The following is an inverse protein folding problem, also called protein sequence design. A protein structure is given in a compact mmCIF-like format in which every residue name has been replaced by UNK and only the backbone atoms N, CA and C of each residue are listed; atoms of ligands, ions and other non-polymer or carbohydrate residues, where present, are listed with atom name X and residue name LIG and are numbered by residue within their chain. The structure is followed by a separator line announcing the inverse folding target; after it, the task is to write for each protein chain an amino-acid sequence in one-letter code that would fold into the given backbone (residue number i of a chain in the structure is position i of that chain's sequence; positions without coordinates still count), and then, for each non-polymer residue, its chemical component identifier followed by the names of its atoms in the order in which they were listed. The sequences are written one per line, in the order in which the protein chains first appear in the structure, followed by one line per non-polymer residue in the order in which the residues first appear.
data_IF_776710274107
#
_entry.id   IF_776710274107
#
_cell.length_a   1.000
_cell.length_b   1.000
_cell.length_c   1.000
_cell.angle_alpha   90.00
_cell.angle_beta   90.00
_cell.angle_gamma   90.00
#
_symmetry.space_group_name_H-M   'P 1'
#
loop_
_entity.id
_entity.type
_entity.pdbx_description
1 polymer ?
#
# COMPACT_ATOMS: atom_id res chain seq x y z
N UNK A 1 -20.70 29.31 41.96
CA UNK A 1 -19.29 29.45 41.84
C UNK A 1 -18.86 27.55 42.39
N UNK A 2 -19.36 26.80 43.08
CA UNK A 2 -19.27 25.57 43.73
C UNK A 2 -19.83 24.76 42.81
N UNK A 3 -21.03 24.53 42.29
CA UNK A 3 -21.51 23.74 41.20
C UNK A 3 -20.69 23.72 39.62
N UNK A 4 -20.08 25.08 39.38
CA UNK A 4 -18.99 24.49 38.35
C UNK A 4 -18.03 24.14 38.58
N UNK A 5 -17.17 23.96 39.45
CA UNK A 5 -15.86 23.40 39.79
C UNK A 5 -15.98 21.86 40.08
N UNK A 6 -17.50 21.50 40.74
CA UNK A 6 -17.70 20.34 40.55
C UNK A 6 -18.06 19.45 39.35
N UNK A 7 -18.65 20.25 38.46
CA UNK A 7 -18.57 19.86 36.72
C UNK A 7 -17.50 19.54 36.34
N UNK A 8 -16.71 20.63 36.64
CA UNK A 8 -15.23 20.65 36.10
C UNK A 8 -14.28 19.59 36.46
N UNK A 9 -14.75 19.17 37.63
CA UNK A 9 -13.75 17.79 38.51
C UNK A 9 -14.42 16.14 38.08
N UNK A 10 -15.71 16.42 37.70
CA UNK A 10 -16.62 15.45 37.24
C UNK A 10 -15.90 15.14 36.02
N UNK A 11 -15.96 15.66 35.27
CA UNK A 11 -15.52 15.90 33.43
C UNK A 11 -14.06 15.62 33.48
N UNK A 12 -13.04 16.01 34.34
CA UNK A 12 -12.18 15.55 34.52
C UNK A 12 -11.46 14.02 35.00
N UNK A 13 -12.09 13.35 35.49
CA UNK A 13 -12.27 12.06 36.10
C UNK A 13 -12.99 11.21 34.98
N UNK A 14 -13.86 11.49 34.29
CA UNK A 14 -14.59 11.18 33.37
C UNK A 14 -13.83 10.99 31.94
N UNK A 15 -13.03 11.91 31.54
CA UNK A 15 -12.60 11.87 30.39
C UNK A 15 -11.48 10.74 29.94
N UNK A 16 -10.74 10.24 31.03
CA UNK A 16 -9.86 9.18 30.46
C UNK A 16 -10.63 8.17 30.10
N UNK A 17 -12.13 7.97 30.57
CA UNK A 17 -12.58 6.73 30.26
C UNK A 17 -13.63 7.08 29.03
N UNK A 18 -14.14 8.38 28.89
CA UNK A 18 -14.56 8.79 27.72
C UNK A 18 -13.58 8.21 26.45
N UNK A 19 -12.22 8.95 27.02
CA UNK A 19 -11.48 8.77 25.49
C UNK A 19 -11.65 7.67 24.90
N UNK A 20 -11.25 6.44 26.36
CA UNK A 20 -10.75 4.69 26.02
C UNK A 20 -12.48 4.14 25.16
N UNK A 21 -13.52 5.30 25.25
CA UNK A 21 -15.00 4.93 24.64
C UNK A 21 -14.80 5.31 23.29
N UNK A 22 -14.45 6.87 23.30
CA UNK A 22 -13.94 7.47 21.99
C UNK A 22 -13.07 6.14 20.97
N UNK A 23 -12.17 6.03 21.03
CA UNK A 23 -11.08 5.36 20.47
C UNK A 23 -12.01 4.09 20.40
N UNK A 24 -12.15 3.57 21.19
CA UNK A 24 -13.10 2.11 20.38
C UNK A 24 -14.27 1.92 19.86
N UNK A 25 -14.95 3.35 19.77
CA UNK A 25 -15.73 3.44 18.49
C UNK A 25 -15.36 3.86 17.16
N UNK A 26 -14.15 4.78 17.73
CA UNK A 26 -13.57 5.09 16.54
C UNK A 26 -13.22 3.78 15.68
N UNK A 27 -12.08 3.20 16.40
CA UNK A 27 -11.45 1.86 15.55
C UNK A 27 -12.66 1.29 14.89
N UNK A 28 -13.59 0.78 15.64
CA UNK A 28 -14.86 0.24 14.62
C UNK A 28 -15.32 1.09 13.68
N UNK A 29 -16.20 2.14 13.64
CA UNK A 29 -16.88 2.92 13.24
C UNK A 29 -15.90 3.59 11.77
N UNK A 30 -14.29 3.69 11.94
CA UNK A 30 -13.37 4.29 11.26
C UNK A 30 -12.22 3.10 10.45
N UNK A 31 -12.40 2.22 10.83
CA UNK A 31 -11.60 1.25 10.81
C UNK A 31 -11.26 1.41 8.99
N UNK A 32 -10.46 0.99 8.23
CA UNK A 32 -9.35 1.59 7.21
C UNK A 32 -8.37 0.42 7.14
N UNK A 33 -8.70 -0.06 5.95
CA UNK A 33 -7.79 -1.03 5.36
C UNK A 33 -6.70 -0.25 4.56
N UNK A 34 -5.55 -0.69 4.45
CA UNK A 34 -4.44 0.23 4.09
C UNK A 34 -3.36 -0.97 3.20
N UNK A 35 -3.57 -1.04 1.81
CA UNK A 35 -2.37 -1.68 1.65
C UNK A 35 -1.16 -0.76 0.41
N UNK A 36 -0.01 -1.38 0.70
CA UNK A 36 0.93 -0.67 -0.26
C UNK A 36 1.78 -1.38 -1.48
N UNK A 37 2.26 -0.41 -2.36
CA UNK A 37 2.83 -0.98 -3.22
C UNK A 37 3.73 -0.39 -3.87
N UNK A 38 4.73 -0.86 -4.91
CA UNK A 38 6.09 -0.73 -5.23
C UNK A 38 5.80 -0.63 -6.86
N UNK A 39 6.06 0.59 -7.41
CA UNK A 39 6.74 0.73 -8.73
C UNK A 39 8.42 0.65 -8.98
N UNK A 40 8.42 -0.44 -9.38
CA UNK A 40 10.43 -0.70 -9.55
C UNK A 40 10.80 -0.41 -10.14
N UNK A 41 11.19 0.47 -10.82
CA UNK A 41 11.84 0.83 -12.32
C UNK A 41 13.02 0.10 -12.44
N UNK A 42 13.57 -0.88 -13.33
CA UNK A 42 14.62 -1.24 -13.67
C UNK A 42 16.00 0.13 -14.39
N UNK A 43 17.20 -0.14 -14.64
CA UNK A 43 17.64 0.89 -15.19
C UNK A 43 17.47 1.12 -17.06
N UNK A 44 16.66 -0.01 -17.40
CA UNK A 44 15.91 -0.07 -18.95
C UNK A 44 14.57 0.18 -18.72
N UNK A 45 14.04 1.07 -17.74
CA UNK A 45 12.82 1.34 -17.48
C UNK A 45 11.60 0.12 -17.65
N UNK A 46 11.90 -1.10 -17.21
CA UNK A 46 11.51 -2.08 -17.38
C UNK A 46 10.14 -2.26 -15.54
N UNK A 47 9.46 -2.43 -15.68
CA UNK A 47 8.56 -2.46 -14.25
C UNK A 47 8.72 -3.83 -13.96
N UNK A 48 9.02 -4.16 -12.57
CA UNK A 48 8.67 -5.17 -11.68
C UNK A 48 7.24 -5.24 -11.56
N UNK A 49 6.67 -7.43 -11.85
CA UNK A 49 5.74 -7.28 -11.78
C UNK A 49 5.53 -9.01 -11.11
N UNK A 50 4.62 -9.13 -10.49
CA UNK A 50 4.51 -10.40 -9.70
C UNK A 50 2.85 -10.80 -10.06
N UNK A 51 2.89 -11.99 -9.78
CA UNK A 51 1.82 -12.65 -10.04
C UNK A 51 1.55 -14.30 -8.69
N UNK A 52 0.48 -13.77 -8.24
CA UNK A 52 -0.14 -14.05 -6.90
C UNK A 52 -1.11 -15.87 -7.61
N UNK A 53 -0.77 -16.83 -6.69
CA UNK A 53 -1.30 -18.42 -6.55
C UNK A 53 -2.88 -18.00 -6.30
N UNK A 54 -3.16 -16.88 -5.54
CA UNK A 54 -4.87 -16.54 -4.99
C UNK A 54 -5.49 -15.59 -5.82
N UNK A 55 -4.92 -14.55 -6.97
CA UNK A 55 -5.55 -13.28 -7.44
C UNK A 55 -4.80 -13.59 -8.78
N UNK A 56 -5.93 -13.51 -9.31
CA UNK A 56 -5.80 -13.50 -11.41
C UNK A 56 -5.40 -12.39 -11.68
N UNK A 57 -3.99 -12.56 -12.61
CA UNK A 57 -3.07 -11.14 -12.89
C UNK A 57 -2.00 -10.88 -12.08
N UNK A 58 -1.25 -10.02 -13.31
CA UNK A 58 0.09 -9.45 -12.85
C UNK A 58 -0.62 -8.22 -12.20
N UNK A 59 0.06 -8.14 -11.00
CA UNK A 59 0.67 -6.61 -10.24
C UNK A 59 1.36 -6.51 -9.66
N UNK A 60 1.78 -4.80 -9.21
CA UNK A 60 2.68 -4.01 -8.92
C UNK A 60 3.56 -5.08 -7.25
N UNK A 61 4.45 -5.92 -6.77
CA UNK A 61 4.65 -6.10 -5.56
C UNK A 61 4.87 -5.33 -4.32
N UNK A 62 3.66 -5.98 -3.68
CA UNK A 62 3.38 -5.16 -2.39
C UNK A 62 1.95 -6.15 -1.95
N UNK A 63 1.81 -5.08 -0.69
CA UNK A 63 0.51 -6.00 0.08
C UNK A 63 -0.21 -5.26 1.25
N UNK A 64 -0.75 -6.06 2.38
CA UNK A 64 -1.54 -5.23 3.31
C UNK A 64 -0.23 -4.31 4.49
N UNK A 65 -0.67 -3.73 4.86
CA UNK A 65 0.00 -2.85 5.99
C UNK A 65 -0.53 -3.50 7.49
N UNK A 66 0.37 -4.21 8.06
CA UNK A 66 0.01 -4.51 9.39
C UNK A 66 -0.26 -3.66 10.63
N UNK A 67 -0.91 -4.11 12.02
CA UNK A 67 -1.05 -3.11 12.90
C UNK A 67 0.45 -3.14 13.86
N UNK A 68 0.57 -1.86 13.67
CA UNK A 68 1.76 -1.36 14.73
C UNK A 68 2.84 -1.29 13.11
N UNK A 69 2.79 -1.41 11.69
CA UNK A 69 3.76 -1.45 11.05
C UNK A 69 3.59 0.00 10.24
N UNK A 70 4.51 0.39 9.64
CA UNK A 70 4.66 2.29 9.25
C UNK A 70 4.26 1.16 7.56
N UNK A 71 4.30 2.60 7.13
CA UNK A 71 3.96 2.39 5.28
C UNK A 71 5.32 1.80 4.81
N UNK A 72 6.41 2.40 5.29
CA UNK A 72 7.15 2.19 5.09
C UNK A 72 8.33 1.17 4.99
N UNK A 73 7.54 0.33 5.79
CA UNK A 73 8.43 -0.71 7.10
C UNK A 73 7.70 -2.25 5.97
N UNK A 74 6.11 -1.54 6.05
CA UNK A 74 5.18 -2.53 4.89
C UNK A 74 6.19 -2.81 3.16
N UNK A 75 6.13 -1.54 2.68
CA UNK A 75 6.78 -1.68 1.69
C UNK A 75 8.27 -2.26 1.32
N UNK A 76 9.21 -2.22 2.92
CA UNK A 76 10.12 -2.48 2.50
C UNK A 76 9.81 -4.22 2.79
N UNK A 77 9.28 -4.52 3.47
CA UNK A 77 8.98 -6.04 4.16
C UNK A 77 8.31 -6.63 2.23
N UNK A 78 7.01 -6.41 2.00
CA UNK A 78 6.53 -6.74 0.68
C UNK A 78 7.67 -6.90 -0.60
N UNK A 79 8.49 -5.88 -0.36
CA UNK A 79 9.55 -5.75 -2.12
C UNK A 79 10.50 -6.78 -1.67
N UNK A 80 11.15 -7.24 -0.45
CA UNK A 80 11.97 -8.03 -0.13
C UNK A 80 11.66 -9.61 -0.30
N UNK A 81 10.23 -9.69 0.02
CA UNK A 81 9.42 -11.17 -0.03
C UNK A 81 9.24 -11.85 -1.46
N UNK A 82 8.42 -10.91 -2.03
CA UNK A 82 8.13 -11.02 -3.00
C UNK A 82 9.36 -10.64 -4.41
N UNK A 83 10.28 -9.66 -4.13
CA UNK A 83 10.74 -9.01 -5.21
C UNK A 83 12.18 -9.23 -5.12
N UNK A 84 12.92 -9.55 -3.96
CA UNK A 84 14.19 -9.64 -2.98
C UNK A 84 14.65 -8.31 -3.44
N UNK A 85 13.67 -7.25 -4.00
CA UNK A 85 14.17 -6.23 -4.07
C UNK A 85 14.23 -5.53 -2.25
N UNK A 86 15.58 -4.85 -2.11
CA UNK A 86 16.38 -3.58 -1.67
C UNK A 86 16.22 -2.47 -2.10
N UNK A 87 15.37 -1.42 -1.44
CA UNK A 87 15.66 -0.36 -2.13
C UNK A 87 15.97 1.11 -0.89
N UNK A 88 16.26 2.54 -2.16
CA UNK A 88 16.87 3.54 -1.54
C UNK A 88 15.93 4.34 -1.91
N UNK A 89 15.31 5.12 -0.77
CA UNK A 89 14.61 6.77 -1.23
C UNK A 89 13.33 6.58 -2.05
N UNK A 90 12.25 5.71 -1.91
CA UNK A 90 11.38 6.11 -2.46
C UNK A 90 10.83 6.91 -2.83
N UNK A 91 9.97 7.03 -3.74
CA UNK A 91 9.07 8.29 -3.79
C UNK A 91 7.44 8.39 -4.13
N UNK A 92 7.08 8.85 -3.33
CA UNK A 92 5.46 8.70 -2.79
C UNK A 92 5.28 9.33 -4.79
N UNK A 93 4.37 8.20 -4.98
CA UNK A 93 3.35 8.12 -6.28
C UNK A 93 1.53 8.70 -5.87
N UNK A 94 1.07 7.97 -4.75
CA UNK A 94 0.06 8.50 -4.36
C UNK A 94 -0.77 7.39 -3.56
N UNK A 95 -1.75 8.13 -2.89
CA UNK A 95 -3.00 7.41 -2.37
C UNK A 95 -4.33 6.56 -3.23
N UNK A 96 -4.42 5.40 -3.22
CA UNK A 96 -5.53 5.32 -4.02
C UNK A 96 -6.91 4.84 -3.53
N UNK A 97 -8.17 5.28 -3.51
CA UNK A 97 -8.73 4.93 -2.68
C UNK A 97 -9.62 3.29 -4.17
N UNK A 98 -9.73 1.96 -2.95
CA UNK A 98 -9.61 1.22 -3.78
C UNK A 98 -11.50 0.40 -3.73
N UNK A 99 -12.03 1.28 -4.02
CA UNK A 99 -13.91 0.67 -3.62
C UNK A 99 -14.04 -0.76 -4.14
N UNK A 100 -13.12 -1.26 -5.45
CA UNK A 100 -13.42 -2.68 -5.65
C UNK A 100 -13.09 -3.98 -4.89
N UNK A 101 -12.52 -3.43 -4.09
CA UNK A 101 -12.03 -4.07 -2.80
C UNK A 101 -13.01 -4.44 -1.33
N UNK A 102 -12.99 -2.85 -1.65
CA UNK A 102 -13.88 -2.55 0.14
C UNK A 102 -14.06 -0.95 -0.09
N UNK A 103 -15.34 -0.36 0.48
CA UNK A 103 -15.06 1.14 1.27
C UNK A 103 -14.46 1.63 1.76
N UNK A 104 -13.45 1.12 2.13
CA UNK A 104 -12.83 0.77 3.27
C UNK A 104 -10.92 1.16 3.23
N UNK A 105 -11.03 0.64 1.53
CA UNK A 105 -8.99 0.34 1.03
C UNK A 105 -8.68 1.14 0.73
N UNK A 106 -7.65 1.39 0.77
CA UNK A 106 -6.67 2.26 0.12
C UNK A 106 -5.44 1.92 0.07
N UNK A 107 -4.83 2.04 -1.12
CA UNK A 107 -3.61 1.78 -1.38
C UNK A 107 -2.48 2.85 -2.10
N UNK A 108 -1.02 2.86 -0.95
CA UNK A 108 -0.58 4.28 -1.30
C UNK A 108 0.48 3.03 -1.93
N UNK A 109 0.89 4.05 -3.04
CA UNK A 109 1.51 3.32 -4.38
C UNK A 109 2.99 3.96 -4.25
N UNK A 110 4.21 3.68 -4.07
CA UNK A 110 5.69 4.32 -4.25
C UNK A 110 6.44 3.86 -6.23
N UNK A 111 6.94 4.49 -6.35
CA UNK A 111 8.23 4.84 -7.63
C UNK A 111 9.31 4.50 -6.93
N UNK A 112 10.11 3.29 -6.75
CA UNK A 112 11.18 2.29 -6.93
C UNK A 112 12.50 2.91 -8.33
N UNK A 113 13.05 3.78 -7.93
CA UNK A 113 14.46 4.14 -8.86
C UNK A 113 15.30 3.27 -9.12
N UNK A 114 16.26 3.18 -7.48
CA UNK A 114 17.16 2.52 -6.70
C UNK A 114 17.04 1.10 -5.98
N UNK A 115 17.00 0.26 -6.33
CA UNK A 115 17.03 -0.84 -5.72
C UNK A 115 18.42 -2.23 -5.89
N UNK A 116 18.39 -2.67 -5.31
CA UNK A 116 19.29 -4.02 -5.15
C UNK A 116 18.38 -5.33 -5.77
N UNK A 117 18.71 -5.87 -6.42
CA UNK A 117 18.28 -7.53 -6.38
C UNK A 117 18.96 -8.64 -6.65
N UNK A 118 19.18 -9.24 -5.40
CA UNK A 118 20.52 -10.32 -5.56
C UNK A 118 20.17 -11.44 -6.54
N UNK A 119 19.12 -12.11 -6.78
CA UNK A 119 18.40 -12.77 -7.85
C UNK A 119 17.19 -12.77 -8.06
N UNK A 120 16.48 -13.28 -8.90
CA UNK A 120 14.98 -13.10 -9.52
C UNK A 120 14.16 -14.60 -8.68
N UNK A 121 13.43 -13.95 -7.78
CA UNK A 121 12.28 -14.94 -7.05
C UNK A 121 12.11 -16.43 -7.64
N UNK A 122 12.37 -17.32 -7.09
CA UNK A 122 11.56 -18.51 -7.20
C UNK A 122 10.19 -18.67 -6.92
N UNK A 123 9.19 -19.30 -7.91
CA UNK A 123 8.05 -19.66 -7.33
C UNK A 123 7.96 -20.06 -6.34
N UNK A 124 7.31 -19.76 -5.68
CA UNK A 124 6.23 -20.68 -4.37
C UNK A 124 4.76 -20.39 -4.04
N UNK A 125 4.36 -21.06 -3.10
CA UNK A 125 3.04 -20.93 -2.64
C UNK A 125 2.47 -19.70 -3.00
N UNK A 126 2.54 -18.54 -2.56
CA UNK A 126 2.38 -17.19 -3.12
C UNK A 126 2.68 -16.51 -4.28
N UNK A 127 3.56 -16.42 -4.63
CA UNK A 127 4.22 -16.14 -5.82
C UNK A 127 4.36 -17.14 -7.18
N UNK A 128 3.30 -17.42 -8.17
CA UNK A 128 3.74 -18.55 -8.84
C UNK A 128 4.49 -17.67 -10.23
N UNK A 129 4.77 -16.66 -10.20
CA UNK A 129 5.73 -16.05 -11.45
C UNK A 129 6.11 -14.42 -10.99
N UNK A 130 7.24 -14.39 -11.37
CA UNK A 130 7.45 -12.54 -11.44
C UNK A 130 8.41 -12.35 -12.28
N UNK A 131 8.67 -11.09 -12.38
CA UNK A 131 9.85 -10.55 -13.62
C UNK A 131 9.32 -9.34 -14.08
N UNK A 132 10.59 -8.87 -14.84
CA UNK A 132 10.46 -7.18 -14.99
C UNK A 132 9.99 -7.24 -16.69
N UNK A 133 8.96 -6.31 -16.64
CA UNK A 133 8.34 -6.07 -18.42
C UNK A 133 8.34 -4.67 -18.74
N UNK A 134 8.51 -4.36 -19.88
CA UNK A 134 8.15 -3.50 -20.49
C UNK A 134 7.57 -2.63 -20.64
N UNK A 135 7.06 -1.22 -19.95
CA UNK A 135 6.07 -0.50 -19.83
C UNK A 135 4.35 -1.24 -21.72
N UNK A 136 5.21 -0.81 -22.68
CA UNK A 136 4.63 -1.01 -23.82
C UNK A 136 4.45 -2.49 -23.84
N UNK A 137 4.95 -3.40 -23.08
CA UNK A 137 4.89 -5.29 -23.70
C UNK A 137 4.30 -5.79 -22.42
N UNK A 138 3.57 -5.07 -21.12
CA UNK A 138 2.88 -5.62 -20.08
C UNK A 138 2.17 -6.64 -20.37
N UNK A 139 1.97 -7.87 -19.65
CA UNK A 139 1.58 -9.26 -20.22
C UNK A 139 -0.20 -8.84 -19.90
N UNK A 140 -0.49 -9.46 -20.50
CA UNK A 140 -2.22 -9.72 -21.23
C UNK A 140 -2.90 -9.60 -20.26
N UNK A 141 -2.77 -10.33 -19.13
CA UNK A 141 -3.25 -10.16 -18.05
C UNK A 141 -2.96 -9.79 -16.49
N UNK A 142 -2.02 -8.33 -17.12
CA UNK A 142 -2.14 -7.48 -15.68
C UNK A 142 -3.27 -6.83 -15.57
N UNK A 143 -3.49 -6.11 -14.49
CA UNK A 143 -4.59 -5.75 -13.91
C UNK A 143 -5.04 -3.83 -14.03
N UNK A 144 -5.97 -3.86 -14.44
CA UNK A 144 -5.87 -2.17 -14.64
C UNK A 144 -5.65 -1.31 -13.73
N UNK A 145 -5.69 -1.64 -12.71
CA UNK A 145 -5.33 -0.76 -11.51
C UNK A 145 -3.60 -0.77 -11.80
N UNK A 146 -2.82 -1.83 -11.80
CA UNK A 146 -0.98 -1.75 -12.24
C UNK A 146 -1.02 -1.11 -13.29
N UNK A 147 -1.77 -1.22 -14.94
CA UNK A 147 -1.41 -0.76 -15.79
C UNK A 147 -1.54 0.84 -15.95
N UNK A 148 -2.73 1.35 -14.90
CA UNK A 148 -2.81 2.77 -14.67
C UNK A 148 -1.85 3.19 -13.82
N UNK A 149 -1.26 2.71 -12.86
CA UNK A 149 -0.48 3.16 -12.06
C UNK A 149 0.95 3.34 -12.99
N UNK A 150 1.09 2.07 -13.64
CA UNK A 150 2.58 2.03 -14.39
C UNK A 150 2.38 3.25 -15.76
N UNK A 151 1.38 3.64 -16.20
CA UNK A 151 0.95 4.75 -17.68
C UNK A 151 1.32 5.82 -16.59
N UNK A 152 0.46 6.34 -15.19
CA UNK A 152 0.90 7.44 -14.74
C UNK A 152 2.42 8.15 -14.39
N UNK A 153 2.68 6.82 -13.76
CA UNK A 153 4.19 6.77 -13.82
C UNK A 153 5.38 7.19 -15.17
N UNK A 154 5.12 6.71 -16.10
CA UNK A 154 5.77 6.71 -17.44
C UNK A 154 5.49 7.65 -18.44
N UNK A 155 4.41 7.91 -17.88
CA UNK A 155 3.77 9.24 -18.77
C UNK A 155 4.43 10.75 -18.35
N UNK A 156 4.34 10.94 -16.56
CA UNK A 156 4.55 11.67 -15.82
C UNK A 156 3.26 12.00 -15.18
N UNK A 157 2.24 11.81 -16.11
CA UNK A 157 0.68 12.79 -15.15
C UNK A 157 0.33 12.07 -14.30
N UNK A 158 -0.43 12.99 -13.48
CA UNK A 158 -1.15 13.42 -12.16
C UNK A 158 -1.63 12.03 -11.72
N UNK A 159 -1.89 11.41 -10.54
CA UNK A 159 -2.19 10.47 -10.30
C UNK A 159 -3.86 10.64 -10.33
N UNK A 160 -4.34 9.42 -10.80
CA UNK A 160 -6.00 9.77 -10.43
C UNK A 160 -6.23 9.15 -8.53
N UNK A 161 -7.35 9.51 -8.38
CA UNK A 161 -7.98 9.43 -6.58
C UNK A 161 -8.37 8.52 -6.46
N UNK A 162 -8.66 7.05 -7.79
CA UNK A 162 -9.07 6.17 -7.23
C UNK A 162 -8.23 4.74 -8.10
N UNK A 163 -7.84 3.88 -7.80
CA UNK A 163 -7.44 2.79 -8.07
C UNK A 163 -7.78 2.36 -9.52
N UNK A 164 -8.77 2.99 -9.89
CA UNK A 164 -9.24 1.91 -11.20
C UNK A 164 -10.39 3.21 -11.97
#
# INVERSE_FOLDING_TARGET
MEDVDKARTLRRRLEPALRRVFHLYWRFARGMAMGVGGVGLDDAGRVFLVKHSYVSGWHLPGGGVEVGESIDEALRRELLEEGRIVFEAPALHGVFFNSHVSRRDHVVVYVIRRFAQDRMPEPNREIVACGFFAPDALPPDTTKGTRRRIAEVIEGVPPSPTWV
#
